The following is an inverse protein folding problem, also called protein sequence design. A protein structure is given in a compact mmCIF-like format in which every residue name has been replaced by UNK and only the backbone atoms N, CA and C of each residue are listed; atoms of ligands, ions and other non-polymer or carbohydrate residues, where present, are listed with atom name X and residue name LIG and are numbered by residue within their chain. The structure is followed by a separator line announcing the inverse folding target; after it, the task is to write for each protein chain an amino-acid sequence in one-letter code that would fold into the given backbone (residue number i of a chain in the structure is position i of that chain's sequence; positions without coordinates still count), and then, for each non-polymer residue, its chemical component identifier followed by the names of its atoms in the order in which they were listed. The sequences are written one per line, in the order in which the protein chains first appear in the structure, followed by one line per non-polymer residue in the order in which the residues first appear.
data_IF_036531997834
#
_entry.id   IF_036531997834
#
_cell.length_a   1.000
_cell.length_b   1.000
_cell.length_c   1.000
_cell.angle_alpha   90.00
_cell.angle_beta   90.00
_cell.angle_gamma   90.00
#
_symmetry.space_group_name_H-M   'P 1'
#
loop_
_entity.id
_entity.type
_entity.pdbx_description
1 polymer ?
#
# COMPACT_ATOMS: atom_id res chain seq x y z
N UNK A 1 -17.07 -12.06 -16.88
CA UNK A 1 -15.77 -12.60 -17.56
C UNK A 1 -14.56 -11.81 -17.24
N UNK A 2 -13.35 -12.69 -16.83
CA UNK A 2 -12.38 -12.34 -15.97
C UNK A 2 -11.39 -12.29 -17.08
N UNK A 3 -10.34 -11.32 -16.47
CA UNK A 3 -8.50 -11.88 -17.00
C UNK A 3 -7.96 -11.91 -16.40
N UNK A 4 -6.82 -12.99 -16.32
CA UNK A 4 -5.56 -13.23 -15.39
C UNK A 4 -4.67 -12.29 -15.65
N UNK A 5 -4.26 -11.25 -14.90
CA UNK A 5 -2.55 -10.81 -14.83
C UNK A 5 -2.25 -11.45 -14.36
N UNK A 6 -0.59 -11.80 -15.06
CA UNK A 6 0.56 -11.85 -14.41
C UNK A 6 2.05 -11.29 -14.85
N UNK A 7 2.39 -10.90 -13.40
CA UNK A 7 3.51 -10.00 -13.56
C UNK A 7 4.61 -10.60 -12.47
N UNK A 8 6.15 -9.99 -12.79
CA UNK A 8 7.53 -10.46 -12.16
C UNK A 8 8.36 -9.76 -13.40
N UNK A 9 9.37 -9.24 -12.73
CA UNK A 9 10.42 -8.86 -13.20
C UNK A 9 10.91 -9.24 -14.61
N UNK A 10 11.13 -10.75 -14.32
CA UNK A 10 11.06 -11.28 -15.42
C UNK A 10 10.23 -12.77 -16.09
N UNK A 11 9.46 -13.26 -16.74
CA UNK A 11 8.31 -14.47 -16.74
C UNK A 11 8.83 -15.59 -18.11
N UNK A 12 8.70 -16.37 -17.78
CA UNK A 12 9.45 -17.35 -18.77
C UNK A 12 8.28 -17.69 -19.72
N UNK A 13 8.35 -17.47 -20.75
CA UNK A 13 7.60 -18.16 -21.77
C UNK A 13 6.71 -19.65 -21.79
N UNK A 14 7.10 -20.31 -21.38
CA UNK A 14 6.85 -21.96 -21.21
C UNK A 14 6.04 -21.63 -19.61
N UNK A 15 6.10 -20.92 -18.84
CA UNK A 15 4.65 -20.81 -17.14
C UNK A 15 3.80 -19.92 -17.92
N UNK A 16 3.77 -18.59 -18.84
CA UNK A 16 2.32 -18.08 -19.33
C UNK A 16 1.80 -19.25 -19.94
N UNK A 17 2.24 -20.32 -21.12
CA UNK A 17 1.24 -21.23 -21.78
C UNK A 17 0.88 -22.20 -20.63
N UNK A 18 1.73 -22.70 -19.78
CA UNK A 18 1.19 -23.50 -18.76
C UNK A 18 -0.06 -22.78 -17.58
N UNK A 19 0.36 -21.46 -17.16
CA UNK A 19 -0.74 -20.65 -16.86
C UNK A 19 -2.07 -20.48 -17.57
N UNK A 20 -2.16 -20.28 -18.85
CA UNK A 20 -3.09 -20.32 -20.05
C UNK A 20 -3.72 -21.68 -20.10
N UNK A 21 -3.05 -22.56 -19.78
CA UNK A 21 -3.92 -24.12 -19.45
C UNK A 21 -4.70 -24.14 -18.42
N UNK A 22 -3.78 -23.85 -17.50
CA UNK A 22 -4.31 -24.02 -16.19
C UNK A 22 -5.60 -22.98 -15.85
N UNK A 23 -5.86 -22.19 -16.29
CA UNK A 23 -7.04 -20.71 -16.02
C UNK A 23 -8.40 -21.06 -17.47
N UNK A 24 -7.66 -22.06 -17.83
CA UNK A 24 -8.90 -21.89 -19.18
C UNK A 24 -8.43 -20.59 -20.37
N UNK A 25 -7.85 -20.26 -20.24
CA UNK A 25 -7.20 -18.66 -20.83
C UNK A 25 -7.37 -19.02 -22.52
N UNK A 26 -7.78 -18.53 -23.09
CA UNK A 26 -7.59 -18.28 -24.73
C UNK A 26 -7.16 -17.41 -25.44
N UNK A 27 -6.43 -16.57 -24.87
CA UNK A 27 -5.71 -15.80 -25.28
C UNK A 27 -4.44 -15.43 -24.19
N UNK A 28 -3.08 -14.85 -24.75
CA UNK A 28 -2.36 -14.29 -24.01
C UNK A 28 -1.67 -12.71 -24.93
N UNK A 29 -2.00 -12.04 -23.59
CA UNK A 29 -1.51 -10.71 -24.53
C UNK A 29 -0.52 -10.02 -23.55
N UNK A 30 0.83 -9.29 -24.08
CA UNK A 30 1.33 -8.75 -23.31
C UNK A 30 0.96 -6.95 -22.81
N UNK A 31 0.95 -6.60 -21.53
CA UNK A 31 0.34 -4.94 -21.03
C UNK A 31 2.22 -4.46 -21.96
N UNK A 32 1.28 -3.21 -22.82
CA UNK A 32 2.28 -2.59 -23.64
C UNK A 32 3.46 -2.04 -22.83
N UNK A 33 5.11 -2.08 -23.24
CA UNK A 33 6.04 -2.13 -23.01
C UNK A 33 6.11 -0.37 -22.66
N UNK A 34 6.59 0.40 -21.51
CA UNK A 34 6.50 1.32 -21.49
C UNK A 34 6.08 2.11 -20.57
N UNK A 35 4.76 1.21 -19.98
CA UNK A 35 4.19 1.66 -18.46
C UNK A 35 4.90 1.06 -17.48
N UNK A 36 5.50 0.20 -17.40
CA UNK A 36 5.89 -0.70 -16.06
C UNK A 36 7.17 -0.52 -15.91
N UNK A 37 7.93 -1.40 -14.99
CA UNK A 37 9.54 -1.13 -14.81
C UNK A 37 9.68 -2.60 -14.88
N UNK A 38 8.48 -3.76 -15.32
CA UNK A 38 8.07 -4.63 -15.04
C UNK A 38 7.70 -5.87 -16.19
N UNK A 39 7.87 -7.28 -16.24
CA UNK A 39 6.85 -7.64 -17.16
C UNK A 39 5.36 -8.16 -16.55
N UNK A 40 4.71 -7.83 -17.81
CA UNK A 40 3.08 -8.03 -17.56
C UNK A 40 2.32 -8.40 -18.41
N UNK A 41 1.42 -9.65 -18.62
CA UNK A 41 0.79 -10.31 -19.33
C UNK A 41 -1.19 -10.14 -18.78
N UNK A 42 -1.68 -10.23 -20.07
CA UNK A 42 -3.14 -10.46 -19.64
C UNK A 42 -3.45 -11.98 -20.28
N UNK A 43 -3.75 -12.60 -19.62
CA UNK A 43 -4.65 -14.11 -19.65
C UNK A 43 -6.14 -13.72 -20.16
N UNK A 44 -6.62 -13.88 -20.99
CA UNK A 44 -8.12 -13.44 -21.83
C UNK A 44 -9.15 -15.10 -21.27
N UNK A 45 -9.76 -14.61 -20.73
CA UNK A 45 -11.09 -14.98 -20.56
C UNK A 45 -10.71 -16.41 -19.55
N UNK A 46 -9.83 -15.99 -18.10
CA UNK A 46 -9.52 -16.71 -17.63
C UNK A 46 -10.74 -17.08 -16.51
N UNK A 47 -10.98 -18.56 -15.83
CA UNK A 47 -11.92 -19.02 -15.56
C UNK A 47 -11.29 -18.90 -13.88
N UNK A 48 -12.16 -18.48 -12.95
CA UNK A 48 -12.31 -17.53 -11.58
C UNK A 48 -11.63 -19.17 -10.64
N UNK A 49 -12.52 -19.90 -10.82
CA UNK A 49 -12.42 -21.24 -10.04
C UNK A 49 -10.73 -22.02 -9.96
N UNK A 50 -9.83 -21.29 -11.47
CA UNK A 50 -8.46 -21.85 -10.90
C UNK A 50 -7.95 -21.11 -10.27
N UNK A 51 -8.10 -20.41 -9.63
CA UNK A 51 -7.43 -19.38 -8.42
C UNK A 51 -6.59 -19.75 -7.73
N UNK A 52 -6.72 -21.00 -6.59
CA UNK A 52 -6.45 -22.03 -5.46
C UNK A 52 -4.78 -21.95 -6.75
N UNK A 53 -4.99 -23.07 -7.85
CA UNK A 53 -3.79 -23.50 -8.58
C UNK A 53 -3.17 -22.62 -9.39
N UNK A 54 -3.74 -21.75 -9.40
CA UNK A 54 -2.47 -20.15 -10.26
C UNK A 54 -1.60 -19.72 -9.00
N UNK A 55 -2.74 -19.38 -7.97
CA UNK A 55 -1.69 -19.06 -6.66
C UNK A 55 -0.77 -19.80 -6.52
N UNK A 56 -0.94 -21.24 -5.98
CA UNK A 56 0.25 -21.80 -5.88
C UNK A 56 1.28 -22.13 -7.29
N UNK A 57 0.82 -22.16 -8.48
CA UNK A 57 2.35 -21.51 -9.15
C UNK A 57 2.56 -20.44 -9.29
N UNK A 58 1.86 -19.41 -9.03
CA UNK A 58 2.60 -17.70 -8.99
C UNK A 58 3.71 -18.30 -7.60
N UNK A 59 2.84 -18.38 -7.10
CA UNK A 59 4.39 -18.48 -5.27
C UNK A 59 5.74 -19.56 -5.60
N UNK A 60 5.34 -20.91 -6.46
CA UNK A 60 6.25 -21.49 -6.68
C UNK A 60 7.08 -20.89 -7.01
N UNK A 61 6.89 -20.00 -8.36
CA UNK A 61 7.87 -19.05 -9.59
C UNK A 61 8.09 -17.76 -9.09
N UNK A 62 7.47 -17.50 -8.24
CA UNK A 62 8.05 -15.92 -7.63
C UNK A 62 7.14 -14.43 -8.78
N UNK A 63 5.51 -15.25 -8.94
CA UNK A 63 4.63 -14.31 -9.78
C UNK A 63 4.04 -13.60 -9.24
N UNK A 64 3.41 -12.40 -9.02
CA UNK A 64 2.13 -11.35 -8.89
C UNK A 64 1.18 -11.98 -9.93
N UNK A 65 0.03 -12.14 -9.47
CA UNK A 65 -1.00 -12.44 -10.06
C UNK A 65 -2.67 -11.90 -9.36
N UNK A 66 -3.19 -11.71 -10.65
CA UNK A 66 -4.86 -11.20 -10.12
C UNK A 66 -5.70 -11.59 -11.11
N UNK A 67 -7.19 -11.77 -11.10
CA UNK A 67 -8.21 -12.26 -11.70
C UNK A 67 -9.10 -10.59 -11.65
N UNK A 68 -9.15 -9.88 -12.53
CA UNK A 68 -9.77 -8.96 -12.56
C UNK A 68 -10.74 -8.84 -13.76
N UNK A 69 -11.79 -7.99 -13.20
CA UNK A 69 -13.11 -8.27 -14.12
C UNK A 69 -12.38 -7.88 -15.85
N UNK A 70 -13.12 -8.26 -17.06
CA UNK A 70 -12.77 -8.19 -18.40
C UNK A 70 -12.57 -6.23 -18.36
N UNK A 71 -13.46 -5.34 -17.94
CA UNK A 71 -14.10 -4.07 -18.51
C UNK A 71 -13.55 -3.43 -17.49
N UNK A 72 -12.23 -3.42 -16.64
CA UNK A 72 -12.06 -2.83 -15.58
C UNK A 72 -11.07 -2.02 -16.18
N UNK A 73 -11.45 -0.80 -15.77
CA UNK A 73 -10.66 0.33 -16.94
C UNK A 73 -10.07 1.61 -15.74
N UNK A 74 -8.91 1.85 -15.96
CA UNK A 74 -8.44 2.76 -15.21
C UNK A 74 -8.67 4.27 -15.16
N UNK A 75 -9.41 4.61 -16.23
CA UNK A 75 -10.37 5.90 -16.59
C UNK A 75 -11.66 5.29 -15.56
N UNK A 76 -12.27 4.62 -14.94
CA UNK A 76 -13.55 4.52 -13.76
C UNK A 76 -13.05 4.78 -12.59
N UNK A 77 -11.67 4.73 -12.31
CA UNK A 77 -11.15 4.83 -10.97
C UNK A 77 -11.15 6.26 -10.46
N UNK A 78 -12.03 6.84 -9.35
CA UNK A 78 -11.82 7.83 -9.02
C UNK A 78 -11.21 8.27 -7.91
N UNK A 79 -10.54 7.75 -6.80
CA UNK A 79 -9.77 7.63 -5.83
C UNK A 79 -8.87 6.59 -5.66
N UNK A 80 -7.73 6.94 -5.44
CA UNK A 80 -6.76 6.30 -4.57
C UNK A 80 -6.33 5.92 -3.78
N UNK A 81 -6.66 5.08 -2.31
CA UNK A 81 -6.15 5.32 -0.97
C UNK A 81 -4.94 4.36 -0.58
N UNK A 82 -4.16 5.40 -0.03
CA UNK A 82 -2.63 4.59 0.13
C UNK A 82 -2.22 4.62 1.77
N UNK A 83 -1.88 3.87 2.56
CA UNK A 83 -0.65 3.68 3.30
C UNK A 83 0.48 4.54 3.18
N UNK A 84 1.16 5.11 4.50
CA UNK A 84 2.58 5.67 4.00
C UNK A 84 3.39 4.95 4.33
N UNK A 85 3.92 4.71 5.27
CA UNK A 85 4.86 3.86 5.95
C UNK A 85 4.96 2.51 4.98
N UNK A 86 6.39 1.46 4.59
CA UNK A 86 6.14 0.34 4.00
C UNK A 86 5.21 0.11 2.77
N UNK A 87 4.56 1.11 2.16
CA UNK A 87 3.63 1.35 1.00
C UNK A 87 3.70 2.70 0.02
N UNK A 88 3.55 3.83 0.54
CA UNK A 88 3.89 5.01 -0.13
C UNK A 88 5.40 4.99 -0.37
N UNK A 89 5.93 4.86 0.78
CA UNK A 89 7.51 4.96 1.22
C UNK A 89 8.28 3.59 1.52
N UNK A 90 9.39 3.47 1.63
CA UNK A 90 9.74 2.04 1.95
C UNK A 90 10.79 2.06 3.03
N UNK A 91 10.12 3.18 4.01
CA UNK A 91 10.92 2.94 5.67
C UNK A 91 9.18 2.89 6.34
N UNK A 92 9.66 2.32 7.81
CA UNK A 92 8.95 2.67 8.99
C UNK A 92 9.17 4.30 9.34
N UNK A 93 8.60 5.23 9.14
CA UNK A 93 9.19 6.17 9.65
C UNK A 93 9.56 6.45 11.77
N UNK A 94 9.13 5.59 12.41
CA UNK A 94 9.12 5.91 13.70
C UNK A 94 10.48 4.93 14.06
N UNK A 95 10.86 4.06 13.38
CA UNK A 95 11.77 3.16 13.40
C UNK A 95 13.24 4.04 13.14
N UNK A 96 13.05 4.42 11.90
CA UNK A 96 14.18 5.36 11.39
C UNK A 96 14.21 6.60 12.42
N UNK A 97 13.18 7.32 13.18
CA UNK A 97 13.41 8.01 14.14
C UNK A 97 14.46 7.39 15.28
N UNK A 98 14.39 6.05 15.76
CA UNK A 98 14.24 5.98 16.85
C UNK A 98 15.99 5.24 16.77
N UNK A 99 16.27 4.57 15.53
CA UNK A 99 17.37 4.39 14.61
C UNK A 99 18.62 5.66 14.66
N UNK A 100 18.09 6.70 14.59
CA UNK A 100 19.03 7.67 14.30
C UNK A 100 19.29 8.17 16.36
N UNK A 101 18.46 8.08 16.86
CA UNK A 101 18.75 8.35 18.54
C UNK A 101 19.24 7.57 18.93
N UNK A 102 19.62 5.96 18.79
CA UNK A 102 19.90 5.15 19.47
C UNK A 102 18.53 4.33 20.62
N UNK A 103 17.72 4.28 20.07
CA UNK A 103 16.56 3.79 20.83
C UNK A 103 16.28 2.58 20.41
N UNK A 104 16.68 1.95 18.82
CA UNK A 104 15.88 1.34 18.29
C UNK A 104 15.13 -0.14 18.91
N UNK A 105 16.53 -0.38 20.22
CA UNK A 105 16.07 -1.72 20.53
C UNK A 105 14.90 -1.72 21.25
N UNK A 106 14.47 -0.52 22.01
CA UNK A 106 13.35 -0.07 22.91
C UNK A 106 12.03 -0.25 22.26
N UNK A 107 12.26 0.32 21.05
CA UNK A 107 11.20 0.49 19.91
C UNK A 107 10.94 -1.29 19.33
N UNK A 108 11.44 -1.32 19.50
CA UNK A 108 11.85 -3.06 18.19
C UNK A 108 11.12 -3.91 19.49
N UNK A 109 11.53 -4.32 20.90
CA UNK A 109 10.85 -4.78 22.28
C UNK A 109 9.54 -4.40 21.91
N UNK A 110 8.72 -2.97 22.00
CA UNK A 110 7.17 -2.94 21.66
C UNK A 110 6.73 -3.31 20.59
N UNK A 111 7.23 -3.43 19.56
CA UNK A 111 7.02 -3.91 18.41
C UNK A 111 6.52 -5.54 18.11
N UNK A 112 7.40 -5.83 18.85
CA UNK A 112 7.93 -7.40 19.25
C UNK A 112 6.46 -7.67 19.77
N UNK A 113 5.70 -7.21 21.19
CA UNK A 113 4.60 -7.44 22.13
C UNK A 113 3.47 -7.07 21.25
N UNK A 114 3.66 -6.05 20.86
CA UNK A 114 2.39 -6.02 19.84
C UNK A 114 2.01 -6.96 18.79
N UNK A 115 3.32 -7.38 17.96
CA UNK A 115 3.11 -8.81 17.09
C UNK A 115 2.72 -9.74 18.40
N UNK A 116 2.72 -10.17 19.14
CA UNK A 116 2.29 -11.40 19.90
C UNK A 116 0.80 -10.83 20.51
N UNK A 117 0.05 -9.82 19.77
CA UNK A 117 -0.61 -9.93 21.08
C UNK A 117 -0.79 -9.08 22.02
N UNK A 118 0.23 -8.63 22.68
CA UNK A 118 0.27 -7.80 24.26
C UNK A 118 -0.20 -6.44 23.98
N UNK A 119 -0.01 -5.77 23.47
CA UNK A 119 -0.58 -4.83 22.72
C UNK A 119 -1.32 -4.05 21.84
N UNK A 120 -2.14 -3.84 21.58
CA UNK A 120 -3.40 -3.33 20.86
C UNK A 120 -2.48 -1.95 19.61
N UNK A 121 -2.72 -1.97 18.30
CA UNK A 121 -2.09 -0.40 17.68
C UNK A 121 -1.91 0.85 18.74
N UNK A 122 -2.82 1.00 18.94
CA UNK A 122 -2.93 2.71 19.72
C UNK A 122 -1.91 2.42 21.05
N UNK A 123 -2.09 1.63 21.84
CA UNK A 123 -0.74 1.01 22.99
C UNK A 123 0.29 0.67 22.86
N UNK A 124 0.70 0.49 21.42
CA UNK A 124 1.89 0.20 20.76
C UNK A 124 2.03 1.57 20.50
N UNK A 125 1.58 1.93 19.42
CA UNK A 125 1.95 3.35 18.83
C UNK A 125 2.05 4.14 20.49
N UNK A 126 1.28 4.58 21.18
CA UNK A 126 1.69 5.63 22.87
C UNK A 126 2.65 5.12 23.00
N UNK A 127 3.23 3.62 23.23
CA UNK A 127 4.08 3.36 24.04
C UNK A 127 5.57 3.36 23.35
N UNK A 128 5.59 3.15 21.74
CA UNK A 128 6.92 3.74 21.02
C UNK A 128 6.53 5.45 20.78
N UNK A 129 5.84 6.29 20.76
CA UNK A 129 5.71 7.32 20.47
C UNK A 129 6.29 7.96 22.33
N UNK A 130 6.31 7.66 23.20
CA UNK A 130 6.62 7.70 24.31
C UNK A 130 8.46 7.99 24.29
N UNK A 131 8.82 6.98 24.04
CA UNK A 131 10.13 7.05 23.81
C UNK A 131 10.58 8.26 22.58
N UNK A 132 10.37 8.66 22.01
CA UNK A 132 10.40 10.24 21.41
C UNK A 132 10.85 11.43 22.00
N UNK A 133 10.35 11.29 23.55
CA UNK A 133 10.28 12.32 24.41
C UNK A 133 11.72 13.19 24.49
N UNK A 134 12.16 14.41 24.21
CA UNK A 134 12.96 15.45 24.38
C UNK A 134 13.64 15.57 23.34
N UNK A 135 13.25 14.74 21.85
CA UNK A 135 13.83 14.61 20.77
C UNK A 135 13.71 16.11 20.16
N UNK A 136 14.58 16.82 19.59
CA UNK A 136 14.73 18.22 18.63
C UNK A 136 13.85 17.51 17.45
N UNK A 137 12.69 18.46 16.95
CA UNK A 137 11.95 18.60 16.14
C UNK A 137 12.54 18.25 14.80
N UNK A 138 13.92 18.37 14.44
CA UNK A 138 15.00 18.23 13.37
C UNK A 138 15.26 17.36 12.81
N UNK A 139 15.00 15.86 14.31
CA UNK A 139 15.62 15.20 13.77
C UNK A 139 14.19 14.21 13.16
N UNK A 140 12.75 14.93 13.00
CA UNK A 140 11.95 14.56 12.13
C UNK A 140 12.54 15.07 10.44
N UNK A 141 12.93 15.99 10.59
CA UNK A 141 13.44 16.28 9.49
C UNK A 141 14.52 15.56 8.67
N UNK A 142 16.05 15.00 9.42
CA UNK A 142 16.73 14.23 8.67
C UNK A 142 15.95 13.44 8.06
N UNK A 143 15.36 12.22 9.31
CA UNK A 143 14.76 11.08 8.56
C UNK A 143 14.01 11.30 7.19
N UNK A 144 13.29 12.51 6.91
CA UNK A 144 12.75 12.68 5.69
C UNK A 144 13.53 12.96 4.45
N UNK A 145 14.88 14.01 4.50
CA UNK A 145 16.16 14.12 3.92
C UNK A 145 16.83 12.86 3.43
N UNK A 146 17.29 12.75 4.69
CA UNK A 146 18.59 11.56 4.47
C UNK A 146 17.96 9.53 4.44
N UNK A 147 16.47 9.36 4.75
CA UNK A 147 16.30 7.84 5.00
C UNK A 147 15.01 7.75 3.77
N UNK A 148 14.01 8.90 3.89
CA UNK A 148 12.43 8.55 2.94
C UNK A 148 13.02 8.26 1.38
N UNK A 149 12.82 7.36 0.79
CA UNK A 149 12.38 7.32 -0.35
C UNK A 149 11.02 6.38 -0.93
N UNK A 150 10.86 7.18 -1.83
CA UNK A 150 9.27 6.80 -2.69
C UNK A 150 9.13 5.33 -2.83
N UNK A 151 8.04 3.96 -2.45
CA UNK A 151 8.23 2.84 -2.97
C UNK A 151 8.96 3.44 -4.69
N UNK A 152 9.21 2.05 -5.23
CA UNK A 152 8.99 1.53 -6.28
C UNK A 152 7.92 1.78 -6.84
N UNK A 153 7.75 2.54 -8.60
CA UNK A 153 6.41 2.56 -9.32
C UNK A 153 5.58 3.39 -8.25
N UNK A 154 5.69 4.07 -7.15
CA UNK A 154 4.96 4.90 -6.33
C UNK A 154 4.73 6.08 -7.84
N UNK A 155 6.35 6.80 -8.29
CA UNK A 155 5.85 8.21 -9.06
C UNK A 155 4.90 7.41 -10.80
N UNK A 156 5.12 6.61 -10.81
CA UNK A 156 4.56 5.96 -12.16
C UNK A 156 3.01 5.77 -12.21
N UNK A 157 2.47 5.10 -10.93
CA UNK A 157 1.58 5.24 -10.51
C UNK A 157 0.44 6.25 -10.27
N UNK A 158 0.98 7.16 -9.50
CA UNK A 158 0.75 8.48 -9.03
C UNK A 158 0.48 9.70 -10.27
N UNK A 159 0.87 9.21 -11.09
CA UNK A 159 1.02 10.26 -12.73
C UNK A 159 0.18 9.65 -13.35
N UNK A 160 0.15 8.46 -13.37
CA UNK A 160 -0.92 7.23 -14.24
C UNK A 160 -2.75 7.99 -13.56
N UNK A 161 -2.63 7.82 -12.32
CA UNK A 161 -4.31 7.89 -11.78
C UNK A 161 -4.59 9.55 -11.88
N UNK A 162 -3.59 10.54 -11.63
CA UNK A 162 -3.82 12.04 -11.83
C UNK A 162 -4.26 12.23 -13.28
N UNK A 163 -3.49 11.35 -14.30
CA UNK A 163 -3.53 11.59 -16.15
C UNK A 163 -5.12 11.61 -15.83
N UNK A 164 -6.16 10.08 -15.59
CA UNK A 164 -7.18 10.10 -14.94
C UNK A 164 -8.39 10.92 -14.60
N UNK A 165 -7.60 11.69 -13.69
CA UNK A 165 -8.41 12.45 -13.27
C UNK A 165 -8.75 12.20 -11.54
N UNK A 166 -8.08 11.11 -11.08
CA UNK A 166 -8.44 10.32 -10.03
C UNK A 166 -7.50 11.10 -8.65
N UNK A 167 -8.79 11.13 -7.59
CA UNK A 167 -8.36 12.05 -6.50
C UNK A 167 -7.27 10.97 -5.42
N UNK A 168 -6.44 11.42 -4.78
CA UNK A 168 -5.51 10.38 -4.10
C UNK A 168 -5.45 10.85 -2.35
N UNK A 169 -5.66 10.11 -2.00
CA UNK A 169 -5.85 9.87 -0.33
C UNK A 169 -4.40 9.33 0.82
N UNK A 170 -4.04 9.97 1.34
CA UNK A 170 -3.19 9.38 2.15
C UNK A 170 -3.14 9.05 3.19
N UNK A 171 -3.19 7.75 4.30
CA UNK A 171 -4.25 7.77 5.32
C UNK A 171 -2.92 6.68 6.37
N UNK A 172 -2.27 7.79 7.16
CA UNK A 172 -0.81 6.64 7.78
C UNK A 172 -1.04 6.75 9.37
N UNK A 173 -0.78 5.63 9.83
CA UNK A 173 -0.90 5.73 11.22
C UNK A 173 1.15 6.29 11.84
N UNK A 174 1.29 7.24 10.86
CA UNK A 174 2.23 7.43 10.85
C UNK A 174 2.28 9.14 11.26
N UNK A 175 2.53 10.09 11.08
CA UNK A 175 3.25 11.28 11.95
C UNK A 175 2.53 12.36 10.52
N UNK A 176 1.92 13.11 10.40
CA UNK A 176 1.35 14.57 9.98
C UNK A 176 2.73 15.18 9.06
N UNK A 177 3.72 15.33 9.97
CA UNK A 177 4.92 15.76 9.69
C UNK A 177 5.56 15.44 8.43
N UNK A 178 5.59 13.92 8.16
CA UNK A 178 5.71 13.48 6.67
C UNK A 178 5.01 13.29 5.71
N UNK A 179 3.30 13.27 6.24
CA UNK A 179 2.01 12.72 5.11
C UNK A 179 2.07 14.50 4.55
N UNK A 180 2.12 15.64 5.21
CA UNK A 180 1.96 16.99 4.91
C UNK A 180 3.37 17.08 3.71
N UNK A 181 4.51 16.93 4.25
CA UNK A 181 5.76 16.71 3.03
C UNK A 181 5.67 16.26 2.00
N UNK A 182 4.89 14.60 2.19
CA UNK A 182 4.61 13.90 0.71
C UNK A 182 3.23 14.61 0.05
N UNK A 183 2.94 15.08 0.62
CA UNK A 183 1.05 15.42 0.28
C UNK A 183 1.76 16.88 -1.11
N UNK A 184 2.51 17.40 -0.84
CA UNK A 184 3.03 18.87 -1.38
C UNK A 184 3.91 17.94 -2.35
N UNK A 185 4.74 17.41 -2.33
CA UNK A 185 5.70 16.93 -2.94
C UNK A 185 5.24 15.82 -4.15
N UNK A 186 4.24 15.49 -3.95
CA UNK A 186 3.45 14.56 -4.84
C UNK A 186 2.22 14.69 -5.62
N UNK A 187 1.91 16.17 -4.96
CA UNK A 187 0.19 16.53 -5.32
C UNK A 187 -1.03 15.46 -4.85
N UNK A 188 -0.72 15.37 -3.55
CA UNK A 188 -1.76 14.12 -3.31
C UNK A 188 -3.07 15.41 -2.85
N UNK A 189 -3.79 14.53 -2.85
CA UNK A 189 -5.72 15.39 -2.73
C UNK A 189 -5.85 15.65 -1.32
N UNK A 190 -5.50 15.10 -0.61
CA UNK A 190 -5.52 14.89 1.10
C UNK A 190 -3.96 13.94 1.45
N UNK A 191 -4.07 14.61 2.58
CA UNK A 191 -3.43 13.59 4.01
C UNK A 191 -4.08 13.29 5.46
N UNK A 192 -4.12 12.26 6.17
CA UNK A 192 -4.40 11.94 7.06
C UNK A 192 -3.73 11.17 7.68
N UNK A 193 -2.84 11.58 9.08
CA UNK A 193 -2.33 10.97 9.92
C UNK A 193 -2.06 11.55 11.42
N UNK A 194 -1.49 10.97 12.89
CA UNK A 194 -1.24 11.28 13.63
C UNK A 194 -0.52 12.53 14.09
N UNK A 195 -0.92 13.65 14.89
CA UNK A 195 0.25 14.62 15.04
C UNK A 195 0.83 14.57 16.30
N UNK A 196 1.85 14.55 15.88
CA UNK A 196 3.41 14.63 17.27
C UNK A 196 3.09 15.61 18.07
N UNK A 197 2.66 15.92 19.28
CA UNK A 197 3.20 17.18 20.02
C UNK A 197 4.13 17.55 20.42
N UNK A 198 4.74 19.08 19.63
CA UNK A 198 6.18 19.68 20.05
C UNK A 198 5.89 20.98 20.83
N UNK A 199 6.71 21.18 21.39
CA UNK A 199 6.75 22.29 22.43
C UNK A 199 8.15 22.55 22.36
N UNK A 200 8.65 23.89 22.40
CA UNK A 200 9.86 24.64 22.16
C UNK A 200 10.77 23.59 21.58
N UNK A 201 10.36 23.76 20.31
CA UNK A 201 11.51 22.13 19.19
C UNK A 201 11.54 21.35 19.37
N UNK A 202 11.01 20.69 20.52
CA UNK A 202 11.07 19.08 20.96
C UNK A 202 9.72 18.67 20.81
N UNK A 203 10.05 17.39 20.80
CA UNK A 203 8.75 16.29 20.95
C UNK A 203 8.14 15.94 22.24
N UNK A 204 7.34 15.90 22.86
CA UNK A 204 6.97 16.13 23.89
C UNK A 204 6.56 14.13 24.34
N UNK A 205 6.90 13.32 23.67
CA UNK A 205 6.69 11.67 23.45
C UNK A 205 4.84 11.34 23.52
N UNK A 206 4.12 12.52 23.14
CA UNK A 206 2.77 12.22 22.85
C UNK A 206 1.90 12.91 21.84
N UNK A 207 0.82 12.14 21.54
CA UNK A 207 0.14 12.21 19.75
C UNK A 207 -1.38 13.12 20.54
N UNK A 208 -1.08 14.55 19.87
CA UNK A 208 -2.27 15.09 19.91
C UNK A 208 -3.62 14.51 19.07
N UNK A 209 -4.67 14.99 20.03
CA UNK A 209 -5.96 14.28 19.61
C UNK A 209 -6.22 12.68 19.00
N UNK A 210 -7.16 12.16 18.16
CA UNK A 210 -7.71 10.58 18.15
C UNK A 210 -6.18 10.03 17.43
N UNK A 211 -6.04 8.51 17.82
CA UNK A 211 -5.07 7.92 16.95
C UNK A 211 -6.01 7.38 15.32
N UNK A 212 -5.05 7.51 14.58
CA UNK A 212 -5.43 7.07 13.45
C UNK A 212 -5.08 5.50 13.01
N UNK A 213 -6.18 4.47 13.61
CA UNK A 213 -6.09 3.41 13.80
C UNK A 213 -6.54 2.63 12.66
N UNK A 214 -6.86 1.51 12.33
CA UNK A 214 -7.43 0.47 11.62
C UNK A 214 -9.09 0.76 10.85
N UNK A 215 -9.88 1.15 12.06
CA UNK A 215 -10.85 1.40 11.79
C UNK A 215 -10.85 3.25 11.65
N UNK A 216 -10.25 3.99 11.84
CA UNK A 216 -10.09 5.24 11.15
C UNK A 216 -9.53 5.16 9.92
N UNK A 217 -8.53 4.42 9.17
CA UNK A 217 -8.27 4.45 8.13
C UNK A 217 -10.02 4.12 7.09
N UNK A 218 -10.52 3.29 7.56
CA UNK A 218 -11.60 2.45 6.74
C UNK A 218 -12.44 3.82 6.65
N UNK A 219 -12.77 4.39 7.67
CA UNK A 219 -13.88 5.52 8.10
C UNK A 219 -13.54 6.81 7.66
N UNK A 220 -12.37 7.22 6.91
CA UNK A 220 -12.11 8.19 5.99
C UNK A 220 -11.59 7.68 4.70
N UNK A 221 -11.39 6.39 4.49
CA UNK A 221 -11.97 6.01 3.07
C UNK A 221 -13.40 6.38 2.82
N UNK A 222 -14.34 5.86 3.25
CA UNK A 222 -15.47 5.67 3.55
C UNK A 222 -16.38 6.85 2.89
N UNK A 223 -15.73 8.22 3.72
CA UNK A 223 -16.19 9.56 3.75
C UNK A 223 -15.43 10.23 2.97
N UNK A 224 -14.49 9.82 2.33
CA UNK A 224 -14.07 10.70 1.23
C UNK A 224 -14.22 10.04 -0.26
N UNK A 225 -14.65 8.86 -0.26
CA UNK A 225 -15.43 8.05 -1.25
C UNK A 225 -16.61 8.36 -1.64
N UNK A 226 -17.58 9.01 -0.33
CA UNK A 226 -18.99 9.08 -0.46
C UNK A 226 -18.81 10.98 -0.89
N UNK A 227 -17.92 12.08 -0.36
CA UNK A 227 -17.54 13.11 -0.75
C UNK A 227 -17.72 13.05 -2.19
N UNK A 228 -16.96 11.99 -2.91
CA UNK A 228 -16.83 12.43 -4.34
C UNK A 228 -17.62 11.37 -5.34
N UNK A 229 -18.71 10.50 -4.54
CA UNK A 229 -20.04 10.26 -5.54
C UNK A 229 -19.60 8.70 -5.71
N UNK A 230 -18.14 8.30 -5.21
CA UNK A 230 -18.13 6.97 -5.67
C UNK A 230 -18.39 5.84 -5.71
N UNK A 231 -18.71 4.82 -6.35
CA UNK A 231 -18.65 3.37 -5.88
C UNK A 231 -17.06 2.72 -5.31
N UNK A 232 -17.69 1.50 -4.73
CA UNK A 232 -16.38 0.84 -4.49
C UNK A 232 -15.82 0.56 -5.45
N UNK A 233 -16.31 -0.06 -6.58
CA UNK A 233 -15.56 -0.65 -7.55
C UNK A 233 -14.21 0.41 -8.29
N UNK A 234 -14.91 1.89 -8.30
CA UNK A 234 -14.23 2.79 -8.51
C UNK A 234 -12.91 3.33 -7.36
N UNK A 235 -12.51 3.14 -6.19
CA UNK A 235 -11.59 2.85 -5.57
C UNK A 235 -10.25 1.85 -5.69
N UNK A 236 -9.23 2.24 -5.02
CA UNK A 236 -8.29 1.51 -5.33
C UNK A 236 -7.60 1.74 -3.66
N UNK A 237 -7.39 0.91 -2.88
CA UNK A 237 -6.52 1.23 -1.11
C UNK A 237 -5.35 0.37 -1.53
N UNK A 238 -4.53 0.78 -0.96
CA UNK A 238 -2.98 0.34 -1.06
C UNK A 238 -2.29 0.13 0.23
N UNK A 239 -1.87 -0.63 0.94
CA UNK A 239 -1.31 -1.23 2.55
C UNK A 239 -0.64 -2.34 2.37
N UNK A 240 0.43 -2.57 3.27
CA UNK A 240 0.71 -3.98 3.93
C UNK A 240 1.05 -4.34 4.88
N UNK A 241 -0.10 -3.43 5.93
CA UNK A 241 -0.54 -3.76 7.33
C UNK A 241 -1.73 -4.43 7.77
N UNK A 242 -1.75 -4.91 8.95
CA UNK A 242 -2.39 -5.66 9.12
C UNK A 242 -3.94 -4.93 9.81
N UNK A 243 -3.22 -3.55 10.09
CA UNK A 243 -4.05 -1.99 10.26
C UNK A 243 -4.88 -1.35 8.71
N UNK A 244 -4.66 -2.02 7.75
CA UNK A 244 -5.03 -1.21 6.40
C UNK A 244 -6.04 -2.59 6.42
N UNK A 245 -6.63 -3.77 6.96
CA UNK A 245 -7.49 -5.05 6.20
C UNK A 245 -8.68 -4.11 5.90
N UNK A 246 -9.44 -3.74 7.06
CA UNK A 246 -10.54 -2.98 6.84
C UNK A 246 -10.66 -2.21 5.88
N UNK A 247 -9.32 -0.75 5.53
CA UNK A 247 -9.53 -0.20 4.29
C UNK A 247 -9.44 -1.06 3.24
N UNK A 248 -8.70 -2.06 2.98
CA UNK A 248 -8.66 -2.44 1.81
C UNK A 248 -9.73 -3.27 1.62
N UNK A 249 -10.48 -4.22 2.54
CA UNK A 249 -11.80 -4.28 1.88
C UNK A 249 -12.67 -3.62 1.72
N UNK A 250 -12.39 -2.03 2.35
CA UNK A 250 -13.30 -1.18 1.40
C UNK A 250 -13.79 -0.47 0.30
N UNK A 251 -12.44 -1.00 -0.35
CA UNK A 251 -12.17 -0.74 -1.64
C UNK A 251 -12.59 -1.84 -3.05
N UNK A 252 -12.58 -1.70 -4.06
CA UNK A 252 -12.64 -2.41 -5.07
C UNK A 252 -11.58 -2.92 -5.79
N UNK A 253 -10.91 -2.08 -5.20
CA UNK A 253 -9.19 -2.84 -5.47
C UNK A 253 -8.72 -2.66 -4.41
N UNK A 254 -8.83 -3.33 -2.88
CA UNK A 254 -7.80 -3.77 -2.35
C UNK A 254 -6.81 -4.78 -2.20
N UNK A 255 -5.45 -3.73 -2.34
CA UNK A 255 -4.15 -4.50 -2.58
C UNK A 255 -3.29 -4.23 -1.51
N UNK A 256 -2.92 -5.80 -0.99
CA UNK A 256 -1.66 -6.12 -0.21
C UNK A 256 -0.32 -5.85 -1.12
N UNK A 257 0.30 -4.68 -0.78
CA UNK A 257 1.84 -4.18 -1.29
C UNK A 257 3.06 -5.14 -0.63
N UNK A 258 3.75 -5.84 -0.82
CA UNK A 258 5.16 -6.15 -0.41
C UNK A 258 4.66 -6.94 1.24
N UNK A 259 3.28 -7.27 1.26
CA UNK A 259 2.40 -7.33 2.62
C UNK A 259 2.95 -8.61 3.65
N UNK A 260 2.56 -8.52 4.99
CA UNK A 260 2.72 -10.06 5.53
C UNK A 260 1.87 -11.13 5.44
N UNK A 261 2.20 -12.04 5.21
CA UNK A 261 1.00 -13.12 4.78
C UNK A 261 -0.01 -13.25 5.40
N UNK A 262 -0.65 -12.48 6.32
CA UNK A 262 -1.59 -12.22 7.14
C UNK A 262 -2.59 -11.34 6.10
N UNK A 263 -1.81 -10.33 5.60
CA UNK A 263 -2.72 -9.64 4.88
C UNK A 263 -2.75 -10.06 3.46
N UNK A 264 -1.94 -10.93 3.02
CA UNK A 264 -2.47 -11.13 1.77
C UNK A 264 -2.82 -12.02 1.29
N UNK A 265 -3.28 -13.00 2.74
CA UNK A 265 -4.53 -13.83 2.75
C UNK A 265 -6.04 -13.48 2.60
N UNK A 266 -5.95 -12.03 3.34
CA UNK A 266 -7.45 -11.49 3.23
C UNK A 266 -7.49 -10.29 2.21
N UNK A 267 -6.51 -9.71 2.24
CA UNK A 267 -6.87 -8.40 0.73
C UNK A 267 -6.90 -9.33 -0.58
N UNK A 268 -7.66 -8.64 -1.38
CA UNK A 268 -8.38 -9.25 -2.66
C UNK A 268 -7.37 -9.06 -3.40
N UNK A 269 -6.33 -8.84 -3.33
CA UNK A 269 -4.91 -8.12 -4.62
C UNK A 269 -3.68 -8.31 -3.68
N UNK A 270 -2.50 -8.63 -4.35
CA UNK A 270 -1.26 -8.86 -3.62
C UNK A 270 -0.41 -8.66 -4.83
N UNK A 271 0.27 -7.81 -4.54
CA UNK A 271 2.35 -7.49 -5.27
C UNK A 271 3.21 -7.62 -4.26
N UNK A 272 3.79 -8.58 -4.63
CA UNK A 272 5.27 -9.11 -3.65
C UNK A 272 6.40 -8.41 -4.75
N UNK A 273 6.06 -9.02 -5.80
CA UNK A 273 7.40 -9.22 -6.64
C UNK A 273 7.73 -7.63 -7.49
N UNK A 274 6.69 -6.93 -7.75
CA UNK A 274 6.63 -5.35 -8.35
C UNK A 274 6.43 -4.54 -7.95
N UNK A 275 6.31 -3.17 -8.16
CA UNK A 275 6.29 -1.69 -7.36
C UNK A 275 5.09 -1.62 -7.64
N UNK A 276 4.52 -0.47 -6.91
CA UNK A 276 3.03 0.01 -7.14
C UNK A 276 2.85 0.27 -8.66
N UNK A 277 3.58 0.67 -9.32
CA UNK A 277 2.66 0.73 -10.76
C UNK A 277 2.60 -0.82 -11.30
N UNK A 278 3.06 -1.99 -10.36
CA UNK A 278 2.37 -3.26 -11.17
C UNK A 278 0.20 -3.54 -11.00
N UNK A 279 0.05 -1.89 -9.99
CA UNK A 279 -1.49 -1.60 -10.08
C UNK A 279 -2.17 -1.18 -11.34
N UNK A 280 -1.29 -0.90 -12.55
CA UNK A 280 -1.21 -0.16 -13.58
C UNK A 280 -2.01 -1.33 -14.54
N UNK A 281 -1.20 -2.84 -14.47
CA UNK A 281 -1.57 -3.97 -15.35
C UNK A 281 -2.97 -4.18 -15.14
N UNK A 282 -3.79 -4.30 -13.94
CA UNK A 282 -5.24 -4.66 -13.90
C UNK A 282 -6.18 -3.84 -14.89
N UNK A 283 -5.71 -2.68 -15.53
CA UNK A 283 -6.69 -1.85 -16.08
C UNK A 283 -6.46 -1.82 -17.81
N UNK A 284 -7.08 -1.49 -18.21
CA UNK A 284 -7.06 -1.52 -19.75
C UNK A 284 -6.96 -0.04 -20.01
#
# INVERSE_FOLDING_TARGET
MYKLIIQAPEIATQNLKRLAQLCGASEISAVRAGQLAHQAFKLQAAEPDSQAAVATFCAEAGYDYAFVAHDARLADIGLVVMDMDSTLITIECIDEIADMQGIKEQVAAITARSMRGELDFRQSLTERVALLAGLEESALERVYNERLQLMPGAPTLLKAVHGVGARTLLISGGFTFFTERLQAKLGLSRAIANVLEVVDGRLTGRIVGDIVDAQRKADELARYQAELGLRREQVIALGDGANDLLMLAAAGFGIACHAKPKVKAEAAFALDQTGLDGVLAYFD
#
